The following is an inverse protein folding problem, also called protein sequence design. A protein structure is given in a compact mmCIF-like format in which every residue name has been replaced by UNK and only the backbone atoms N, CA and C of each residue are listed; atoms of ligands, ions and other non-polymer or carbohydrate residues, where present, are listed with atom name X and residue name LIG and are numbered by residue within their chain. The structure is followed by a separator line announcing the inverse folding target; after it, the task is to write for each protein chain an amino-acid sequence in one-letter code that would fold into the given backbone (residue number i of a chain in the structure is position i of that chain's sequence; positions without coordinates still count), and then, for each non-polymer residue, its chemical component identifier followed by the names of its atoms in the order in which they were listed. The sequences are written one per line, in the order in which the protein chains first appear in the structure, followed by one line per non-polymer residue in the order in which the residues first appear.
data_IF_022541269450
#
_entry.id   IF_022541269450
#
_cell.length_a   1.000
_cell.length_b   1.000
_cell.length_c   1.000
_cell.angle_alpha   90.00
_cell.angle_beta   90.00
_cell.angle_gamma   90.00
#
_symmetry.space_group_name_H-M   'P 1'
#
loop_
_entity.id
_entity.type
_entity.pdbx_description
1 polymer ?
#
# COMPACT_ATOMS: atom_id res chain seq x y z
N UNK A 1 12.00 34.43 3.14
CA UNK A 1 12.74 33.30 1.83
C UNK A 1 13.43 32.14 2.42
N UNK A 2 14.95 32.66 3.10
CA UNK A 2 15.45 31.19 3.71
C UNK A 2 14.74 30.84 4.97
N UNK A 3 14.17 31.30 5.65
CA UNK A 3 13.56 30.32 6.96
C UNK A 3 11.96 29.50 6.54
N UNK A 4 11.27 30.06 5.37
CA UNK A 4 10.70 29.11 4.99
C UNK A 4 11.09 28.25 3.83
N UNK A 5 12.01 28.11 3.47
CA UNK A 5 13.26 26.83 2.90
C UNK A 5 13.53 26.09 3.62
N UNK A 6 14.35 26.34 5.06
CA UNK A 6 14.31 26.18 6.21
C UNK A 6 13.45 25.30 7.09
N UNK A 7 12.24 25.45 7.03
CA UNK A 7 11.10 25.15 7.60
C UNK A 7 10.49 24.13 6.99
N UNK A 8 10.48 24.26 5.46
CA UNK A 8 9.97 22.95 4.35
C UNK A 8 11.03 21.71 4.68
N UNK A 9 12.30 21.85 4.33
CA UNK A 9 13.67 21.35 4.66
C UNK A 9 13.21 20.39 5.74
N UNK A 10 12.85 21.23 6.96
CA UNK A 10 12.61 20.16 8.28
C UNK A 10 11.40 19.23 7.93
N UNK A 11 10.38 19.70 7.56
CA UNK A 11 8.91 18.73 7.40
C UNK A 11 9.29 17.89 6.12
N UNK A 12 10.08 17.96 5.08
CA UNK A 12 10.42 17.23 4.23
C UNK A 12 11.01 16.14 4.69
N UNK A 13 12.23 16.40 5.65
CA UNK A 13 12.96 15.42 6.41
C UNK A 13 12.21 14.26 7.62
N UNK A 14 11.18 15.20 8.13
CA UNK A 14 10.41 14.46 9.19
C UNK A 14 9.57 13.58 8.20
N UNK A 15 8.39 14.18 7.38
CA UNK A 15 7.80 13.45 6.88
C UNK A 15 8.64 12.42 5.83
N UNK A 16 9.68 12.40 4.87
CA UNK A 16 10.12 11.12 4.74
C UNK A 16 11.15 10.63 5.40
N UNK A 17 11.34 10.80 6.37
CA UNK A 17 12.44 9.96 7.55
C UNK A 17 10.79 9.22 7.94
N UNK A 18 9.76 9.29 8.62
CA UNK A 18 9.17 9.02 9.06
C UNK A 18 9.16 7.67 8.21
N UNK A 19 8.12 7.81 6.86
CA UNK A 19 7.72 7.04 5.62
C UNK A 19 8.59 5.79 5.90
N UNK A 20 9.80 6.37 5.54
CA UNK A 20 11.49 5.56 5.64
C UNK A 20 11.33 4.82 6.46
N UNK A 21 10.99 5.02 7.94
CA UNK A 21 11.29 4.23 9.11
C UNK A 21 9.86 3.24 9.35
N UNK A 22 8.58 3.78 8.96
CA UNK A 22 7.32 2.90 8.89
C UNK A 22 7.61 1.86 7.92
N UNK A 23 8.14 1.87 6.59
CA UNK A 23 8.31 0.38 5.57
C UNK A 23 9.55 -0.13 5.97
N UNK A 24 10.42 0.27 7.01
CA UNK A 24 11.47 0.00 7.97
C UNK A 24 11.26 -1.69 9.10
N UNK A 25 9.95 -0.66 9.46
CA UNK A 25 10.12 -1.54 10.92
C UNK A 25 8.65 -2.07 11.05
N UNK A 26 7.50 -1.27 9.88
CA UNK A 26 6.07 -2.38 10.14
C UNK A 26 6.42 -4.01 9.49
N UNK A 27 7.45 -3.85 8.66
CA UNK A 27 7.67 -4.71 7.39
C UNK A 27 7.88 -6.32 8.10
N UNK A 28 8.08 -6.66 9.27
CA UNK A 28 8.65 -8.25 9.90
C UNK A 28 7.33 -8.29 10.60
N UNK A 29 6.49 -8.56 10.17
CA UNK A 29 5.95 -10.38 10.12
C UNK A 29 6.56 -11.97 9.55
N UNK A 30 7.64 -11.87 10.33
CA UNK A 30 8.39 -13.21 10.04
C UNK A 30 7.25 -14.26 10.13
N UNK A 31 6.14 -14.83 8.80
CA UNK A 31 5.79 -15.83 8.75
C UNK A 31 6.11 -16.16 6.99
N UNK A 32 7.60 -15.95 6.76
CA UNK A 32 7.71 -16.55 5.54
C UNK A 32 7.66 -18.13 5.60
N UNK A 33 6.66 -18.57 5.55
CA UNK A 33 6.43 -20.53 5.39
C UNK A 33 6.58 -20.68 4.05
N UNK A 34 7.91 -21.26 3.81
CA UNK A 34 8.02 -21.72 2.24
C UNK A 34 7.16 -22.39 1.12
N UNK A 35 6.18 -21.34 1.01
CA UNK A 35 5.28 -21.79 -0.52
C UNK A 35 5.94 -22.33 -1.59
N UNK A 36 6.44 -23.34 -1.72
CA UNK A 36 6.35 -23.94 -3.37
C UNK A 36 4.78 -23.39 -4.19
N UNK A 37 5.40 -22.78 -5.30
CA UNK A 37 4.75 -23.21 -6.55
C UNK A 37 4.12 -22.11 -7.39
N UNK A 38 3.26 -21.37 -6.33
CA UNK A 38 1.80 -20.26 -6.28
C UNK A 38 1.80 -18.92 -5.78
N UNK A 39 3.00 -18.44 -5.29
CA UNK A 39 2.95 -17.54 -4.59
C UNK A 39 3.45 -15.87 -5.52
N UNK A 40 2.83 -15.18 -5.43
CA UNK A 40 2.78 -14.14 -5.75
C UNK A 40 4.16 -13.56 -4.84
N UNK A 41 4.86 -13.30 -5.63
CA UNK A 41 6.57 -12.64 -5.60
C UNK A 41 6.00 -10.80 -4.56
N UNK A 42 5.32 -10.65 -5.15
CA UNK A 42 4.89 -8.91 -5.05
C UNK A 42 4.82 -9.12 -3.23
N UNK A 43 3.85 -10.29 -2.97
CA UNK A 43 3.11 -10.24 -1.35
C UNK A 43 4.42 -10.33 -0.77
N UNK A 44 5.05 -11.63 -0.76
CA UNK A 44 6.33 -12.31 -0.12
C UNK A 44 7.02 -11.02 0.07
N UNK A 45 7.43 -9.55 -1.03
CA UNK A 45 8.23 -8.93 -0.70
C UNK A 45 7.89 -7.80 0.10
N UNK A 46 6.33 -7.58 0.03
CA UNK A 46 5.86 -7.19 1.25
C UNK A 46 5.38 -7.28 2.55
N UNK A 47 5.43 -8.42 2.50
CA UNK A 47 5.58 -9.34 4.04
C UNK A 47 6.96 -9.31 4.53
N UNK A 48 8.45 -9.36 3.49
CA UNK A 48 9.17 -9.18 3.78
C UNK A 48 10.27 -7.51 4.52
N UNK A 49 9.80 -6.74 3.19
CA UNK A 49 10.08 -5.50 3.29
C UNK A 49 9.46 -4.28 2.89
N UNK A 50 8.58 -4.11 3.26
CA UNK A 50 7.57 -2.63 2.75
C UNK A 50 8.56 -1.66 1.43
N UNK A 51 10.05 -1.50 2.23
CA UNK A 51 10.86 -0.73 1.48
C UNK A 51 11.31 -1.60 0.09
N UNK A 52 11.47 -3.05 -0.04
CA UNK A 52 11.89 -3.97 -1.27
C UNK A 52 10.58 -3.63 -1.97
N UNK A 53 9.52 -3.56 -1.47
CA UNK A 53 7.89 -3.85 -2.32
C UNK A 53 8.16 -2.27 -2.78
N UNK A 54 7.97 -1.26 -1.92
CA UNK A 54 8.28 0.25 -2.68
C UNK A 54 9.11 0.05 -3.72
N UNK A 55 10.23 -0.27 -3.73
CA UNK A 55 11.70 -0.28 -4.49
C UNK A 55 11.10 -1.14 -5.92
N UNK A 56 9.93 -1.92 -6.22
CA UNK A 56 9.65 -2.78 -7.12
C UNK A 56 10.39 -3.84 -7.17
N UNK A 57 11.28 -4.49 -6.23
CA UNK A 57 12.25 -5.29 -6.32
C UNK A 57 11.14 -6.77 -6.59
N UNK A 58 10.07 -7.15 -6.28
CA UNK A 58 9.52 -8.32 -6.66
C UNK A 58 8.91 -8.18 -8.66
N UNK A 59 9.34 -7.53 -9.11
CA UNK A 59 8.88 -7.18 -10.32
C UNK A 59 10.30 -7.88 -11.04
N UNK A 60 11.74 -7.47 -10.54
CA UNK A 60 12.80 -8.10 -10.93
C UNK A 60 12.72 -9.35 -11.72
N UNK A 61 12.47 -10.91 -10.88
CA UNK A 61 12.29 -11.51 -11.70
C UNK A 61 11.52 -11.37 -13.17
N UNK A 62 10.67 -11.04 -13.15
CA UNK A 62 10.08 -10.73 -14.40
C UNK A 62 10.50 -10.13 -15.58
N UNK A 63 11.27 -8.93 -15.34
CA UNK A 63 12.01 -7.92 -16.21
C UNK A 63 12.97 -8.55 -16.49
N UNK A 64 13.68 -9.69 -15.62
CA UNK A 64 15.02 -10.45 -15.87
C UNK A 64 14.79 -11.37 -17.20
N UNK A 65 13.26 -12.67 -17.08
CA UNK A 65 13.12 -13.21 -18.10
C UNK A 65 12.55 -12.79 -18.93
N UNK A 66 11.61 -11.53 -19.21
CA UNK A 66 11.15 -10.67 -20.38
C UNK A 66 11.73 -9.91 -20.76
N UNK A 67 13.00 -9.33 -20.22
CA UNK A 67 13.66 -7.74 -20.74
C UNK A 67 14.80 -8.31 -21.10
N UNK A 68 15.19 -9.43 -21.15
CA UNK A 68 16.65 -9.73 -21.69
C UNK A 68 16.80 -10.40 -22.98
N UNK A 69 15.42 -10.90 -23.89
CA UNK A 69 15.54 -11.69 -24.73
C UNK A 69 16.02 -11.02 -25.96
N UNK A 70 16.73 -10.88 -26.83
CA UNK A 70 17.42 -10.74 -28.16
C UNK A 70 16.57 -10.91 -29.06
N UNK A 71 15.19 -11.90 -28.95
CA UNK A 71 14.44 -12.59 -29.98
C UNK A 71 12.78 -11.92 -29.19
N UNK A 72 11.96 -11.53 -30.15
CA UNK A 72 11.29 -10.55 -30.02
C UNK A 72 9.58 -11.66 -29.54
N UNK A 73 10.19 -12.57 -30.18
CA UNK A 73 8.88 -13.65 -30.05
C UNK A 73 9.10 -14.22 -28.90
N UNK A 74 10.00 -14.39 -28.22
CA UNK A 74 10.52 -14.69 -26.51
C UNK A 74 9.92 -13.75 -25.36
N UNK A 75 9.59 -12.42 -25.75
CA UNK A 75 9.70 -11.32 -25.06
C UNK A 75 8.02 -11.20 -24.73
N UNK A 76 7.46 -12.12 -25.81
CA UNK A 76 5.77 -12.10 -24.92
C UNK A 76 5.19 -13.13 -24.43
N UNK A 77 4.84 -11.79 -23.35
CA UNK A 77 4.45 -12.82 -21.71
C UNK A 77 3.01 -13.67 -22.28
N UNK A 78 2.75 -14.65 -22.20
CA UNK A 78 1.54 -15.73 -22.17
C UNK A 78 0.71 -15.45 -21.34
N UNK A 79 -0.70 -15.16 -21.10
CA UNK A 79 -1.49 -15.10 -19.89
C UNK A 79 -1.43 -16.40 -18.80
N UNK A 80 -0.50 -17.50 -19.54
CA UNK A 80 -0.24 -18.91 -18.28
C UNK A 80 0.63 -18.55 -17.78
N UNK A 81 1.63 -17.76 -18.25
CA UNK A 81 2.83 -17.01 -17.34
C UNK A 81 2.95 -15.67 -16.29
N UNK A 82 1.79 -15.41 -16.37
CA UNK A 82 1.24 -14.21 -15.61
C UNK A 82 0.77 -15.24 -14.26
N UNK A 83 1.68 -14.60 -13.07
CA UNK A 83 1.29 -14.88 -11.94
C UNK A 83 -0.11 -14.96 -11.59
N UNK A 84 -0.99 -16.13 -11.18
CA UNK A 84 -2.28 -15.65 -10.60
C UNK A 84 -2.95 -14.39 -9.68
N UNK A 85 -3.89 -14.04 -10.03
CA UNK A 85 -3.99 -13.12 -8.64
C UNK A 85 -4.68 -14.00 -7.52
N UNK A 86 -4.31 -13.76 -6.44
CA UNK A 86 -3.98 -14.86 -5.39
C UNK A 86 -5.38 -15.72 -4.76
N UNK A 87 -5.26 -17.12 -4.96
CA UNK A 87 -6.13 -18.17 -4.79
C UNK A 87 -6.93 -17.93 -3.89
N UNK A 88 -6.62 -16.84 -2.63
CA UNK A 88 -7.42 -16.14 -1.73
C UNK A 88 -8.52 -14.61 -2.45
N UNK A 89 -8.42 -15.01 -4.02
CA UNK A 89 -9.09 -13.88 -4.23
C UNK A 89 -11.18 -14.02 -4.06
N UNK A 90 -11.19 -13.67 -2.90
CA UNK A 90 -12.34 -13.15 -2.33
C UNK A 90 -11.77 -11.35 -2.04
N UNK A 91 -11.00 -10.93 -2.35
CA UNK A 91 -10.20 -9.89 -1.77
C UNK A 91 -11.22 -8.81 -2.54
N UNK A 92 -11.92 -9.18 -3.78
CA UNK A 92 -12.41 -8.28 -4.73
C UNK A 92 -13.97 -8.45 -3.89
N UNK A 93 -14.58 -9.51 -3.71
CA UNK A 93 -15.89 -9.72 -2.80
C UNK A 93 -16.15 -9.49 -1.58
N UNK A 94 -14.82 -9.74 -0.29
CA UNK A 94 -14.36 -8.83 0.49
C UNK A 94 -14.60 -7.06 0.74
N UNK A 95 -13.55 -7.12 -0.21
CA UNK A 95 -13.45 -5.70 -0.42
C UNK A 95 -14.88 -4.98 -0.78
N UNK A 96 -15.84 -5.42 -1.87
CA UNK A 96 -16.65 -4.66 -1.74
C UNK A 96 -17.84 -4.89 -0.95
N UNK A 97 -17.91 -6.33 -0.58
CA UNK A 97 -18.93 -6.49 1.14
C UNK A 97 -18.20 -5.29 2.12
N UNK A 98 -17.27 -5.24 1.90
CA UNK A 98 -16.61 -3.89 3.64
C UNK A 98 -17.53 -2.49 2.96
N UNK A 99 -16.94 -1.97 1.39
CA UNK A 99 -17.46 -1.03 1.18
C UNK A 99 -19.22 -0.70 0.96
N UNK A 100 -20.18 -1.80 0.72
CA UNK A 100 -21.22 -1.71 0.80
C UNK A 100 -21.95 -1.72 2.14
N UNK A 101 -21.24 -2.27 3.31
CA UNK A 101 -21.51 -2.20 4.47
C UNK A 101 -21.26 -0.45 5.23
N UNK A 102 -20.26 -0.05 4.65
CA UNK A 102 -20.06 1.43 5.03
C UNK A 102 -20.73 2.14 4.56
N UNK A 103 -21.33 2.18 3.21
CA UNK A 103 -22.00 2.89 2.08
C UNK A 103 -23.49 2.81 2.92
N UNK A 104 -24.18 1.63 3.01
CA UNK A 104 -25.32 1.50 3.49
C UNK A 104 -25.53 2.17 5.06
N UNK A 105 -24.31 2.09 5.80
CA UNK A 105 -24.00 2.40 7.16
C UNK A 105 -24.26 4.21 7.17
N UNK A 106 -23.91 4.98 6.26
CA UNK A 106 -23.81 6.47 5.70
C UNK A 106 -25.13 6.56 5.05
N UNK A 107 -25.93 6.02 4.39
CA UNK A 107 -27.05 6.05 3.78
C UNK A 107 -28.03 6.11 4.77
N UNK A 108 -28.25 5.08 5.95
CA UNK A 108 -29.05 5.03 6.92
C UNK A 108 -28.95 6.36 8.09
N UNK A 109 -27.71 6.94 8.11
CA UNK A 109 -27.31 8.09 9.12
C UNK A 109 -27.64 9.32 8.28
N UNK A 110 -27.36 9.11 7.26
CA UNK A 110 -27.45 10.48 6.53
C UNK A 110 -28.49 10.66 5.41
N UNK A 111 -29.60 9.64 5.32
CA UNK A 111 -30.52 9.72 4.30
C UNK A 111 -29.50 9.59 2.50
N UNK A 112 -30.28 9.08 1.80
CA UNK A 112 -29.70 8.77 0.41
C UNK A 112 -28.85 9.68 -0.40
N UNK A 113 -29.98 10.83 -0.35
CA UNK A 113 -30.15 12.36 -0.81
C UNK A 113 -28.59 13.33 -0.28
N UNK A 114 -27.91 12.52 0.55
CA UNK A 114 -26.99 13.48 1.19
C UNK A 114 -25.67 12.84 1.18
N UNK A 115 -25.46 11.19 1.17
CA UNK A 115 -24.36 10.77 0.69
C UNK A 115 -23.20 11.04 0.30
N UNK A 116 -22.35 11.38 0.41
CA UNK A 116 -21.34 11.43 -0.32
C UNK A 116 -20.10 10.64 -0.94
N UNK A 117 -19.92 10.31 -2.00
CA UNK A 117 -19.10 8.68 -2.23
C UNK A 117 -17.31 9.29 -1.94
N UNK A 118 -17.03 10.39 -1.75
CA UNK A 118 -15.63 10.89 -1.28
C UNK A 118 -15.94 10.60 0.10
N UNK A 119 -17.15 11.04 0.76
CA UNK A 119 -16.78 10.35 2.57
C UNK A 119 -17.05 9.07 2.60
N UNK A 120 -17.18 8.34 2.40
CA UNK A 120 -17.52 6.76 2.36
C UNK A 120 -15.61 6.04 1.92
N UNK A 121 -15.50 6.26 0.75
CA UNK A 121 -13.88 6.27 0.16
C UNK A 121 -13.31 6.60 1.30
N UNK A 122 -13.26 8.09 1.69
CA UNK A 122 -12.45 8.30 3.02
C UNK A 122 -12.49 7.42 4.22
N UNK A 123 -13.44 6.93 4.23
CA UNK A 123 -13.71 5.52 5.68
C UNK A 123 -13.14 4.57 5.45
N UNK A 124 -13.71 4.40 3.73
CA UNK A 124 -13.21 2.92 3.24
C UNK A 124 -11.54 2.71 3.47
N UNK A 125 -10.94 3.88 2.62
CA UNK A 125 -9.36 3.69 2.38
C UNK A 125 -9.10 3.51 3.71
N UNK A 126 -9.74 4.35 5.21
CA UNK A 126 -8.74 4.60 6.22
C UNK A 126 -8.07 5.93 6.17
N UNK A 127 -8.51 6.75 5.38
CA UNK A 127 -7.38 7.60 5.12
C UNK A 127 -7.46 9.14 6.67
N UNK A 128 -8.44 8.47 7.67
CA UNK A 128 -8.58 8.93 8.93
C UNK A 128 -6.85 8.11 9.96
N UNK A 129 -7.02 6.95 9.41
CA UNK A 129 -5.47 6.69 10.28
C UNK A 129 -4.32 7.19 9.84
N UNK A 130 -4.47 7.64 8.11
CA UNK A 130 -3.01 8.21 7.70
C UNK A 130 -3.07 9.78 8.63
N UNK A 131 -4.20 10.78 8.70
CA UNK A 131 -4.50 11.84 9.38
C UNK A 131 -3.67 11.74 10.90
N UNK A 132 -4.29 10.30 11.78
CA UNK A 132 -4.29 9.92 12.94
C UNK A 132 -2.67 9.51 13.61
N UNK A 133 -2.58 8.77 12.59
CA UNK A 133 -1.00 8.46 12.69
C UNK A 133 -0.12 9.58 12.87
N UNK A 134 -0.02 10.44 11.78
CA UNK A 134 0.63 11.78 11.65
C UNK A 134 0.29 13.00 12.71
N UNK A 135 -1.13 12.72 13.36
CA UNK A 135 -1.37 13.76 14.37
C UNK A 135 -0.40 13.11 15.90
N UNK A 136 -0.78 12.08 15.81
CA UNK A 136 0.05 11.35 17.23
C UNK A 136 1.25 11.40 16.92
N UNK A 137 2.43 11.34 15.61
CA UNK A 137 3.49 11.85 15.79
C UNK A 137 3.69 12.79 15.81
N UNK A 138 3.22 14.17 15.52
CA UNK A 138 3.30 15.20 15.69
C UNK A 138 2.68 15.87 17.45
N UNK A 139 1.88 14.84 18.14
CA UNK A 139 1.95 15.38 19.35
C UNK A 139 2.79 14.51 20.23
N UNK A 140 3.12 13.50 19.85
CA UNK A 140 4.23 13.31 20.56
C UNK A 140 6.15 13.81 20.38
N UNK A 141 5.93 14.53 19.34
CA UNK A 141 7.20 14.98 19.16
C UNK A 141 7.15 16.60 20.16
N UNK A 142 5.78 16.85 19.91
CA UNK A 142 5.88 18.32 20.94
C UNK A 142 5.72 18.25 22.01
N UNK A 143 5.14 17.00 22.94
CA UNK A 143 5.19 16.71 24.00
C UNK A 143 6.90 16.35 24.71
N UNK A 144 7.63 16.16 23.98
CA UNK A 144 8.59 15.82 24.53
C UNK A 144 9.85 17.78 24.76
N UNK A 145 9.37 18.65 24.03
CA UNK A 145 10.02 19.58 24.69
C UNK A 145 9.62 20.67 25.72
#
# INVERSE_FOLDING_TARGET
AILLLTLYGIVYLLVTGSITYYMSVVGTESKAEKARGDVIEEDLVWRESAVRWFMNSWATPWTCKWGHSLDAALTKIKPDELPRSFPDNKLPAKSSDKFWKIWDAEVENKGASEVKLLSVLLRFCGAWRLAYGSALYLLKTVAKD
#
